data_IF_756691004967
#
_entry.id   IF_756691004967
#
_cell.length_a   1.000
_cell.length_b   1.000
_cell.length_c   1.000
_cell.angle_alpha   90.00
_cell.angle_beta   90.00
_cell.angle_gamma   90.00
#
_symmetry.space_group_name_H-M   'P 1'
#
loop_
_entity.id
_entity.type
_entity.pdbx_description
1 polymer ?
#
# COMPACT_ATOMS: atom_id res chain seq x y z
N UNK A 1 -21.85 -9.43 10.16
CA UNK A 1 -20.95 -8.50 9.73
C UNK A 1 -20.55 -8.20 8.68
N UNK A 2 -21.29 -6.97 8.46
CA UNK A 2 -21.91 -6.16 6.88
C UNK A 2 -19.92 -6.39 6.29
N UNK A 3 -19.31 -6.45 5.08
CA UNK A 3 -18.18 -6.16 4.60
C UNK A 3 -18.06 -5.10 4.50
N UNK A 4 -16.61 -4.59 4.51
CA UNK A 4 -16.21 -3.26 4.39
C UNK A 4 -16.41 -2.80 3.19
N UNK A 5 -16.96 -1.58 2.95
CA UNK A 5 -16.55 -0.83 1.87
C UNK A 5 -15.11 -1.26 0.77
N UNK A 6 -15.48 -0.91 -0.20
CA UNK A 6 -14.20 -0.99 -0.83
C UNK A 6 -13.62 0.16 -2.13
N UNK A 7 -12.71 0.54 -1.88
CA UNK A 7 -12.52 2.09 -2.86
C UNK A 7 -12.08 0.99 -4.73
N UNK A 8 -12.79 1.15 -5.70
CA UNK A 8 -12.50 0.61 -6.82
C UNK A 8 -11.88 1.60 -7.65
N UNK A 9 -10.79 1.34 -8.51
CA UNK A 9 -10.35 1.53 -9.58
C UNK A 9 -11.24 1.33 -10.87
N UNK A 10 -12.37 0.31 -11.03
CA UNK A 10 -12.78 -0.14 -11.86
C UNK A 10 -12.89 0.93 -13.32
N UNK A 11 -12.54 0.81 -14.55
CA UNK A 11 -13.21 1.69 -15.71
C UNK A 11 -11.86 2.83 -15.87
N UNK A 12 -11.46 2.80 -14.77
CA UNK A 12 -10.38 4.27 -14.35
C UNK A 12 -9.19 4.08 -15.62
N UNK A 13 -8.99 5.24 -16.03
CA UNK A 13 -7.74 5.57 -16.70
C UNK A 13 -6.12 6.08 -15.21
N UNK A 14 -6.42 5.71 -14.54
CA UNK A 14 -5.45 6.08 -12.88
C UNK A 14 -4.34 5.75 -13.15
N UNK A 15 -3.50 5.24 -13.72
CA UNK A 15 -2.65 5.08 -14.12
C UNK A 15 -2.00 5.60 -14.94
N UNK A 16 -2.69 6.12 -15.91
CA UNK A 16 -2.03 7.72 -16.95
C UNK A 16 -2.30 8.55 -16.53
N UNK A 17 -3.49 8.73 -16.14
CA UNK A 17 -3.81 10.75 -15.36
C UNK A 17 -3.17 10.54 -14.30
N UNK A 18 -2.57 9.63 -13.42
CA UNK A 18 -2.19 10.12 -11.34
C UNK A 18 -0.90 10.16 -12.45
N UNK A 19 -0.20 8.81 -12.63
CA UNK A 19 1.23 8.56 -12.62
C UNK A 19 2.09 8.78 -13.56
N UNK A 20 1.49 8.17 -15.42
CA UNK A 20 2.07 8.99 -15.95
C UNK A 20 2.47 10.35 -16.83
N UNK A 21 0.99 10.93 -16.54
CA UNK A 21 0.89 12.32 -16.93
C UNK A 21 0.88 13.09 -15.34
N UNK A 22 0.45 13.09 -13.83
CA UNK A 22 0.26 13.23 -13.18
C UNK A 22 1.47 14.57 -12.75
N UNK A 23 2.94 14.14 -13.40
CA UNK A 23 3.66 14.71 -12.70
C UNK A 23 4.38 14.15 -11.41
N UNK A 24 4.31 13.07 -11.16
CA UNK A 24 4.34 12.08 -9.70
C UNK A 24 5.63 11.32 -9.59
N UNK A 25 6.77 12.00 -10.50
CA UNK A 25 8.34 11.26 -10.85
C UNK A 25 8.95 11.20 -8.70
N UNK A 26 8.78 12.48 -8.87
CA UNK A 26 9.23 12.44 -7.32
C UNK A 26 8.55 11.57 -6.62
N UNK A 27 7.04 11.03 -6.18
CA UNK A 27 6.96 10.18 -5.74
C UNK A 27 7.25 9.04 -5.72
N UNK A 28 7.09 8.68 -7.39
CA UNK A 28 7.58 7.34 -7.93
C UNK A 28 8.97 7.00 -7.60
N UNK A 29 10.28 8.10 -7.61
CA UNK A 29 11.12 7.57 -7.05
C UNK A 29 11.51 7.53 -5.73
N UNK A 30 10.89 8.39 -4.84
CA UNK A 30 11.19 8.13 -3.53
C UNK A 30 10.50 6.83 -3.14
N UNK A 31 9.54 6.30 -3.79
CA UNK A 31 9.21 4.93 -3.72
C UNK A 31 10.07 3.80 -3.79
N UNK A 32 10.86 4.06 -5.02
CA UNK A 32 11.60 3.22 -5.43
C UNK A 32 13.14 2.97 -4.63
N UNK A 33 13.36 4.19 -3.98
CA UNK A 33 14.51 3.95 -3.15
C UNK A 33 13.84 3.12 -1.77
N UNK A 34 12.69 3.40 -1.51
CA UNK A 34 12.44 3.21 -0.03
C UNK A 34 12.85 1.23 0.03
N UNK A 35 12.01 1.06 -1.77
CA UNK A 35 11.50 -0.61 -1.86
C UNK A 35 12.63 -0.88 -1.70
N UNK A 36 13.71 -0.30 -2.87
CA UNK A 36 15.16 -0.60 -2.57
C UNK A 36 16.31 -1.28 -0.90
N UNK A 37 15.82 -0.16 -0.22
CA UNK A 37 15.87 -0.26 1.03
C UNK A 37 15.37 -1.81 1.84
N UNK A 38 14.04 -2.04 1.81
CA UNK A 38 13.68 -2.28 2.64
C UNK A 38 13.21 -3.97 1.99
N UNK A 39 13.02 -4.58 0.93
CA UNK A 39 12.86 -5.55 0.75
C UNK A 39 14.11 -6.30 0.70
N UNK A 40 14.10 -7.44 1.12
CA UNK A 40 15.22 -8.52 1.02
C UNK A 40 15.96 -8.84 -0.21
N UNK A 41 16.50 -9.85 -0.07
CA UNK A 41 17.45 -10.12 -1.99
C UNK A 41 16.59 -10.68 -2.99
N UNK A 42 15.54 -11.58 -2.10
CA UNK A 42 14.43 -12.18 -2.94
C UNK A 42 13.49 -13.51 -2.15
N UNK A 43 12.84 -14.00 -3.31
CA UNK A 43 12.37 -14.97 -2.59
C UNK A 43 11.77 -16.01 -3.39
N UNK A 44 10.76 -17.05 -3.08
CA UNK A 44 10.38 -17.69 -4.04
C UNK A 44 8.39 -17.00 -4.47
N UNK A 45 7.92 -16.60 -3.32
CA UNK A 45 6.91 -16.07 -4.28
C UNK A 45 6.19 -14.82 -3.20
N UNK A 46 6.29 -13.46 -3.75
CA UNK A 46 5.77 -12.14 -3.49
C UNK A 46 4.37 -12.22 -4.02
N UNK A 47 3.56 -11.43 -3.01
CA UNK A 47 2.35 -10.87 -2.87
C UNK A 47 2.20 -9.39 -3.13
N UNK A 48 2.05 -8.30 -3.91
CA UNK A 48 2.00 -7.30 -4.07
C UNK A 48 0.15 -6.72 -4.53
N UNK A 49 0.06 -6.31 -3.19
CA UNK A 49 -1.72 -6.03 -2.44
C UNK A 49 -1.63 -4.70 -3.47
N UNK A 50 -2.59 -4.38 -4.07
CA UNK A 50 -3.35 -2.99 -4.83
C UNK A 50 -2.13 -2.92 -5.65
N UNK A 51 -1.90 -3.98 -6.93
CA UNK A 51 -0.31 -3.37 -7.60
C UNK A 51 -1.00 -2.60 -8.68
N UNK A 52 -2.15 -2.20 -8.75
CA UNK A 52 -2.64 -1.27 -10.36
C UNK A 52 -2.57 -1.79 -11.52
N UNK A 53 -1.72 -1.04 -12.17
CA UNK A 53 -1.59 -0.91 -13.43
C UNK A 53 0.00 -1.89 -13.34
N UNK A 54 0.50 -2.53 -12.40
CA UNK A 54 1.58 -2.93 -12.45
C UNK A 54 2.98 -2.15 -12.33
N UNK A 55 2.99 -0.64 -11.13
CA UNK A 55 3.85 0.11 -11.57
C UNK A 55 4.89 -0.38 -10.30
N UNK A 56 4.91 -0.60 -9.65
CA UNK A 56 5.80 -1.31 -8.96
C UNK A 56 6.20 -2.56 -9.23
N UNK A 57 5.84 -3.87 -9.45
CA UNK A 57 6.04 -5.16 -9.90
C UNK A 57 7.43 -5.09 -10.21
N UNK A 58 7.96 -4.89 -11.10
CA UNK A 58 9.36 -4.98 -11.87
C UNK A 58 10.28 -5.08 -10.71
N UNK A 59 9.90 -4.01 -9.18
CA UNK A 59 11.13 -3.94 -8.34
C UNK A 59 11.16 -4.96 -7.70
N UNK A 60 10.17 -6.29 -7.97
CA UNK A 60 10.15 -6.93 -6.80
C UNK A 60 11.00 -8.11 -8.03
N UNK A 61 11.90 -7.84 -8.82
CA UNK A 61 12.45 -9.22 -9.30
C UNK A 61 13.63 -10.28 -9.06
N UNK A 62 13.60 -10.18 -7.49
CA UNK A 62 14.48 -11.02 -6.89
C UNK A 62 13.62 -12.58 -6.24
N UNK A 63 12.05 -11.96 -6.57
CA UNK A 63 11.38 -13.10 -6.40
C UNK A 63 11.07 -14.28 -7.60
N UNK A 64 11.00 -15.08 -7.28
CA UNK A 64 10.19 -16.27 -8.58
C UNK A 64 9.45 -16.09 -9.36
N UNK A 65 8.40 -15.88 -8.88
CA UNK A 65 6.81 -15.47 -9.21
C UNK A 65 6.38 -14.35 -8.30
N UNK A 66 5.61 -13.58 -8.71
CA UNK A 66 5.02 -12.64 -8.04
C UNK A 66 3.53 -12.65 -8.21
N UNK A 67 2.80 -12.47 -7.41
CA UNK A 67 1.45 -12.68 -7.47
C UNK A 67 0.61 -10.96 -7.73
N UNK A 68 0.10 -10.66 -8.23
CA UNK A 68 -0.01 -8.98 -8.86
C UNK A 68 -1.69 -9.27 -8.29
N UNK A 69 -2.05 -9.03 -7.30
CA UNK A 69 -3.49 -8.12 -6.67
C UNK A 69 -3.72 -7.24 -6.80
N UNK A 70 -5.05 -6.99 -7.31
CA UNK A 70 -5.94 -5.89 -7.17
C UNK A 70 -7.45 -6.36 -7.43
N UNK A 71 -8.36 -5.68 -6.75
CA UNK A 71 -9.64 -5.64 -6.45
C UNK A 71 -10.12 -5.07 -8.28
N UNK A 72 -9.45 -4.11 -9.16
CA UNK A 72 -9.83 -3.73 -10.44
C UNK A 72 -9.48 -4.43 -11.29
N UNK A 73 -10.22 -5.35 -11.86
CA UNK A 73 -10.05 -6.28 -13.39
C UNK A 73 -9.29 -5.28 -14.25
N UNK A 74 -10.12 -3.98 -14.38
CA UNK A 74 -9.39 -2.84 -15.63
C UNK A 74 -7.90 -2.44 -14.80
N UNK A 75 -7.42 -2.55 -14.01
CA UNK A 75 -5.91 -2.18 -13.57
C UNK A 75 -5.17 -3.46 -13.85
N UNK A 76 -5.77 -4.65 -13.50
CA UNK A 76 -5.05 -5.57 -14.03
C UNK A 76 -4.65 -6.24 -15.61
N UNK A 77 -5.85 -5.43 -16.32
CA UNK A 77 -5.39 -6.08 -17.61
C UNK A 77 -4.53 -4.55 -18.08
N UNK A 78 -4.14 -3.34 -17.64
CA UNK A 78 -3.02 -2.55 -17.77
C UNK A 78 -2.18 -3.03 -17.24
N UNK A 79 -2.21 -4.05 -15.92
CA UNK A 79 -0.75 -4.28 -15.10
C UNK A 79 -0.30 -5.63 -17.05
N UNK A 80 -1.40 -6.60 -17.21
CA UNK A 80 -0.23 -7.53 -18.16
C UNK A 80 -0.21 -6.93 -19.55
N UNK A 81 -0.81 -5.88 -19.71
CA UNK A 81 0.01 -4.74 -21.31
C UNK A 81 1.05 -4.68 -21.03
N UNK A 82 1.46 -4.02 -19.41
CA UNK A 82 2.70 -3.30 -19.21
C UNK A 82 3.94 -4.45 -18.30
N UNK A 83 3.50 -5.59 -18.30
CA UNK A 83 4.10 -6.94 -17.65
C UNK A 83 4.45 -7.72 -18.85
N UNK A 84 3.47 -8.04 -19.57
CA UNK A 84 2.99 -9.31 -19.99
C UNK A 84 2.69 -10.66 -19.40
N UNK A 85 2.39 -11.55 -20.19
CA UNK A 85 2.22 -12.93 -19.62
C UNK A 85 3.57 -13.76 -19.67
N UNK A 86 3.83 -14.15 -18.27
CA UNK A 86 4.98 -14.99 -18.45
C UNK A 86 4.27 -16.02 -17.03
N UNK A 87 5.43 -16.64 -17.20
CA UNK A 87 5.06 -17.70 -15.43
C UNK A 87 6.13 -17.15 -14.05
N UNK A 88 6.48 -15.95 -14.76
CA UNK A 88 6.83 -14.85 -13.15
C UNK A 88 5.16 -14.38 -12.58
N UNK A 89 4.41 -13.94 -13.57
CA UNK A 89 3.56 -13.09 -12.64
C UNK A 89 2.00 -13.83 -13.03
N UNK A 90 1.57 -13.64 -11.83
CA UNK A 90 0.29 -14.50 -11.72
C UNK A 90 -0.47 -13.37 -11.00
N UNK A 91 -1.99 -13.40 -12.36
CA UNK A 91 -2.78 -12.16 -12.40
C UNK A 91 -3.65 -12.52 -11.47
N UNK A 92 -4.52 -11.44 -10.12
CA UNK A 92 -5.74 -12.31 -9.17
C UNK A 92 -6.43 -11.09 -8.86
N UNK A 93 -7.87 -11.14 -9.41
CA UNK A 93 -8.37 -10.28 -9.03
C UNK A 93 -9.47 -10.75 -7.95
N UNK A 94 -9.07 -9.99 -6.78
CA UNK A 94 -9.80 -10.09 -5.24
C UNK A 94 -9.45 -9.02 -4.36
N UNK A 95 -9.97 -8.92 -3.52
CA UNK A 95 -10.69 -8.56 -2.10
C UNK A 95 -8.91 -8.82 -1.10
N UNK A 96 -8.58 -7.52 -0.71
CA UNK A 96 -7.47 -7.57 0.61
C UNK A 96 -8.79 -8.19 1.85
N UNK A 97 -9.51 -8.01 1.83
CA UNK A 97 -10.60 -8.39 3.17
C UNK A 97 -10.78 -9.54 3.21
N UNK A 98 -10.52 -10.36 2.06
CA UNK A 98 -10.74 -11.76 1.59
C UNK A 98 -10.14 -12.31 0.97
N UNK A 99 -8.27 -12.41 1.22
CA UNK A 99 -7.50 -13.12 0.07
C UNK A 99 -7.84 -14.76 -0.17
N UNK A 100 -8.09 -15.12 -1.29
CA UNK A 100 -8.29 -16.51 -1.54
C UNK A 100 -6.88 -17.32 -1.49
N UNK A 101 -6.09 -17.15 -1.00
CA UNK A 101 -5.26 -17.98 -0.48
C UNK A 101 -4.74 -18.55 0.81
N UNK A 102 -4.06 -19.54 0.82
CA UNK A 102 -3.80 -20.50 1.77
C UNK A 102 -2.61 -19.96 2.92
N UNK A 103 -3.06 -20.33 4.21
CA UNK A 103 -1.97 -19.95 5.06
C UNK A 103 -0.44 -19.80 5.09
N UNK A 104 0.14 -19.19 5.25
CA UNK A 104 2.03 -19.31 5.26
C UNK A 104 2.01 -19.37 3.89
N UNK A 105 1.80 -18.93 3.09
CA UNK A 105 2.33 -19.08 1.64
C UNK A 105 3.22 -18.17 1.11
N UNK A 106 3.61 -17.06 1.23
CA UNK A 106 4.25 -15.87 0.69
C UNK A 106 5.41 -15.52 1.85
N UNK A 107 6.13 -15.52 1.27
CA UNK A 107 7.56 -15.23 1.35
C UNK A 107 7.90 -13.38 1.63
N UNK A 108 7.26 -12.97 0.88
CA UNK A 108 7.04 -11.28 0.39
C UNK A 108 5.97 -10.92 0.66
N UNK A 109 5.39 -9.83 0.73
CA UNK A 109 4.39 -8.97 0.30
C UNK A 109 4.56 -7.62 0.71
N UNK A 110 3.68 -6.69 -0.47
CA UNK A 110 4.06 -5.43 -0.29
C UNK A 110 2.11 -4.90 -0.24
N UNK A 111 2.22 -3.42 0.53
CA UNK A 111 1.10 -2.68 0.13
C UNK A 111 1.38 -1.53 0.32
N UNK A 112 1.80 -1.21 -1.25
CA UNK A 112 2.33 0.31 -0.94
C UNK A 112 0.81 1.20 -1.52
N UNK A 113 0.40 2.51 -0.83
CA UNK A 113 -0.67 2.97 -1.46
C UNK A 113 -2.04 2.43 -1.48
N UNK A 114 -1.87 1.88 -0.62
CA UNK A 114 -3.54 0.64 -0.51
C UNK A 114 -4.12 0.81 0.70
N UNK A 115 -3.63 1.19 2.49
CA UNK A 115 -4.17 0.70 3.16
C UNK A 115 -4.97 1.97 3.51
N UNK A 116 -4.68 3.27 2.90
CA UNK A 116 -5.25 4.71 2.61
C UNK A 116 -6.82 4.33 2.35
N UNK A 117 -7.25 3.42 1.37
CA UNK A 117 -8.57 2.88 1.09
C UNK A 117 -9.20 1.97 2.17
N UNK A 118 -8.52 1.43 2.76
CA UNK A 118 -9.21 0.23 3.84
C UNK A 118 -9.76 0.95 5.00
N UNK A 119 -11.21 1.09 5.00
CA UNK A 119 -12.03 1.37 6.58
C UNK A 119 -11.61 0.59 7.36
N UNK A 120 -11.48 -0.65 7.26
CA UNK A 120 -11.16 -1.56 8.06
C UNK A 120 -10.17 -2.17 8.35
N UNK A 121 -8.86 -1.11 8.52
CA UNK A 121 -6.95 -1.20 8.42
C UNK A 121 -6.94 -2.93 8.94
N UNK A 122 -6.95 -3.03 10.57
CA UNK A 122 -6.98 -4.42 11.49
C UNK A 122 -7.42 -5.16 10.44
N UNK A 123 -8.65 -5.38 9.83
CA UNK A 123 -8.82 -6.54 9.19
C UNK A 123 -8.50 -7.14 7.71
N UNK A 124 -7.94 -6.18 6.99
CA UNK A 124 -7.13 -6.15 6.45
C UNK A 124 -5.33 -6.20 6.21
N UNK A 125 -5.05 -5.99 7.54
CA UNK A 125 -3.75 -6.58 7.93
C UNK A 125 -4.07 -7.67 8.45
N UNK A 126 -5.23 -8.71 8.84
CA UNK A 126 -5.24 -10.08 9.73
C UNK A 126 -5.12 -10.37 8.36
N UNK A 127 -5.70 -10.61 7.22
CA UNK A 127 -5.48 -11.33 5.68
C UNK A 127 -3.80 -11.46 5.50
N UNK A 128 -3.58 -10.30 5.51
CA UNK A 128 -2.09 -9.89 5.09
C UNK A 128 -1.07 -11.13 6.18
N UNK A 129 -1.22 -10.85 7.61
CA UNK A 129 -0.65 -12.07 8.56
C UNK A 129 -1.34 -13.91 8.14
N UNK A 130 -2.34 -13.68 7.52
CA UNK A 130 -2.52 -15.21 7.78
C UNK A 130 -2.25 -16.12 6.71
N UNK A 131 -1.46 -14.96 5.79
CA UNK A 131 -0.79 -15.25 4.63
C UNK A 131 0.28 -15.59 4.23
N UNK A 132 1.23 -15.05 5.39
CA UNK A 132 2.36 -14.25 4.63
C UNK A 132 3.15 -15.99 6.22
N UNK A 133 4.20 -16.48 5.12
CA UNK A 133 4.94 -17.31 5.66
C UNK A 133 5.82 -16.46 7.08
N UNK A 134 6.06 -17.56 7.86
CA UNK A 134 6.81 -17.34 9.40
C UNK A 134 7.93 -16.27 9.17
N UNK A 135 8.67 -16.33 8.04
CA UNK A 135 9.78 -15.46 8.43
C UNK A 135 9.64 -14.53 7.03
N UNK A 136 8.56 -14.30 6.29
CA UNK A 136 8.02 -13.44 5.23
C UNK A 136 8.44 -12.80 5.68
N UNK A 137 8.85 -10.96 4.97
CA UNK A 137 8.84 -9.81 4.76
C UNK A 137 7.46 -9.17 4.01
N UNK A 138 7.08 -8.33 4.80
CA UNK A 138 5.88 -7.40 4.82
C UNK A 138 6.32 -5.93 4.51
N UNK A 139 6.26 -5.46 3.74
CA UNK A 139 6.36 -3.87 3.23
C UNK A 139 5.27 -2.82 3.39
N UNK A 140 4.86 -2.57 4.36
CA UNK A 140 3.80 -1.90 4.00
C UNK A 140 3.99 0.45 3.94
N UNK A 141 3.41 0.62 3.29
CA UNK A 141 2.85 1.84 3.10
C UNK A 141 2.18 2.58 3.45
N UNK A 142 1.63 3.58 4.43
CA UNK A 142 0.26 4.45 4.60
C UNK A 142 0.63 5.77 5.02
N UNK A 143 -0.99 6.88 4.81
CA UNK A 143 -1.06 7.78 5.22
C UNK A 143 -1.08 8.17 6.46
N UNK A 144 0.55 9.04 6.48
CA UNK A 144 0.27 9.82 7.80
C UNK A 144 -0.26 10.91 8.13
N UNK A 145 -1.11 10.75 9.59
CA UNK A 145 -1.97 11.96 9.78
C UNK A 145 -1.04 12.85 10.90
N UNK A 146 0.18 12.29 11.52
CA UNK A 146 1.56 13.06 12.01
C UNK A 146 2.37 13.71 10.86
N UNK A 147 1.52 14.57 9.82
CA UNK A 147 2.59 15.14 9.03
C UNK A 147 2.01 16.72 9.17
N UNK A 148 3.68 17.02 9.07
CA UNK A 148 3.63 18.47 9.68
C UNK A 148 2.18 20.05 9.00
N UNK A 149 2.13 19.51 7.45
CA UNK A 149 0.95 20.64 7.32
C UNK A 149 -0.38 20.27 8.30
N UNK A 150 -0.61 19.14 8.38
CA UNK A 150 -1.90 18.79 9.32
C UNK A 150 -1.54 19.61 10.79
N UNK A 151 -0.63 18.92 11.47
CA UNK A 151 -0.17 19.69 12.99
C UNK A 151 -0.47 21.55 12.56
N UNK A 152 0.34 22.03 11.99
CA UNK A 152 0.06 23.32 11.46
C UNK A 152 -1.25 23.59 11.42
N UNK A 153 -1.87 23.14 10.59
CA UNK A 153 -3.19 23.23 10.42
C UNK A 153 -4.58 23.01 11.82
N UNK A 154 -3.99 22.11 12.29
CA UNK A 154 -5.03 22.26 13.61
C UNK A 154 -4.39 23.10 14.55
N UNK A 155 -3.36 23.85 14.58
CA UNK A 155 -3.23 24.61 15.58
C UNK A 155 -3.23 26.10 15.14
N UNK A 156 -3.36 26.66 14.12
CA UNK A 156 -4.03 27.56 13.50
C UNK A 156 -5.68 27.63 13.20
N UNK A 157 -5.96 26.61 14.00
CA UNK A 157 -7.82 26.06 13.85
C UNK A 157 -8.44 26.37 12.15
N UNK A 158 -7.42 25.74 11.26
CA UNK A 158 -8.19 25.38 9.68
C UNK A 158 -8.54 23.99 10.00
N UNK A 159 -8.21 22.97 11.09
CA UNK A 159 -8.85 21.53 10.47
C UNK A 159 -9.59 21.03 11.80
N UNK A 160 -10.43 20.59 11.54
CA UNK A 160 -11.07 20.54 13.30
C UNK A 160 -10.58 19.12 13.84
N UNK A 161 -10.01 17.96 13.21
CA UNK A 161 -10.02 16.71 13.83
C UNK A 161 -8.25 16.56 14.46
N UNK A 162 -8.06 16.55 14.97
CA UNK A 162 -6.52 16.34 15.92
C UNK A 162 -5.81 14.80 15.01
N UNK A 163 -4.85 15.81 14.68
CA UNK A 163 -3.36 14.53 13.92
C UNK A 163 -2.85 14.00 15.08
N UNK A 164 -2.96 13.99 16.65
CA UNK A 164 -2.73 13.27 18.03
C UNK A 164 -3.42 12.46 18.06
N UNK A 165 -4.73 12.15 17.84
CA UNK A 165 -5.26 11.47 18.01
C UNK A 165 -4.72 9.54 17.25
N UNK A 166 -5.40 9.13 17.81
CA UNK A 166 -5.02 7.07 17.34
C UNK A 166 -6.01 7.16 16.58
N UNK A 167 -7.12 7.16 16.79
CA UNK A 167 -8.66 7.13 15.30
C UNK A 167 -7.99 7.89 13.92
N UNK A 168 -8.71 6.63 13.09
CA UNK A 168 -8.13 6.90 11.63
C UNK A 168 -8.92 8.35 11.04
N UNK A 169 -8.33 9.16 10.19
CA UNK A 169 -9.43 10.06 9.72
C UNK A 169 -10.09 9.56 8.50
N UNK A 170 -11.18 10.22 8.18
CA UNK A 170 -11.46 10.16 6.61
C UNK A 170 -11.69 11.21 6.13
N UNK A 171 -10.93 11.56 5.41
CA UNK A 171 -10.88 13.35 4.86
C UNK A 171 -11.61 13.38 3.37
N UNK A 172 -11.72 12.12 2.99
CA UNK A 172 -12.62 12.02 1.55
C UNK A 172 -12.67 10.65 1.31
N UNK A 173 -14.03 10.18 1.23
CA UNK A 173 -14.60 8.98 0.71
C UNK A 173 -13.94 8.01 0.79
N UNK A 174 -13.43 6.96 1.51
CA UNK A 174 -12.63 5.63 1.53
C UNK A 174 -11.43 6.16 1.25
N UNK A 175 -10.83 7.43 1.54
CA UNK A 175 -9.69 8.05 2.08
C UNK A 175 -9.25 8.33 3.44
N UNK A 176 -8.37 7.27 3.94
CA UNK A 176 -8.12 7.39 5.47
C UNK A 176 -6.62 8.24 5.78
N UNK A 177 -6.39 8.88 7.14
CA UNK A 177 -5.11 9.23 7.32
C UNK A 177 -4.64 8.55 8.53
N UNK A 178 -3.67 7.50 8.70
CA UNK A 178 -3.32 6.89 9.82
C UNK A 178 -2.27 7.38 11.04
N UNK A 179 -2.49 7.29 12.28
CA UNK A 179 -1.66 7.44 13.36
C UNK A 179 -0.50 6.36 13.27
N UNK A 180 0.51 6.86 12.89
CA UNK A 180 1.93 5.62 13.14
C UNK A 180 1.77 4.52 14.16
N UNK A 181 1.44 5.25 15.42
CA UNK A 181 1.11 4.23 16.53
C UNK A 181 0.27 3.45 16.69
N UNK A 182 -0.87 4.02 15.92
CA UNK A 182 -1.61 2.91 15.78
C UNK A 182 -1.35 2.26 15.05
N UNK A 183 -1.29 2.42 13.84
CA UNK A 183 -0.72 1.30 12.60
C UNK A 183 0.65 0.33 13.11
N UNK A 184 1.59 0.80 14.02
CA UNK A 184 2.63 0.09 14.72
C UNK A 184 2.10 -0.84 15.88
N UNK A 185 1.08 -0.15 16.73
CA UNK A 185 -0.26 -1.40 17.60
C UNK A 185 -0.48 -2.50 16.54
N UNK A 186 -1.25 -2.49 15.63
CA UNK A 186 -2.23 -3.19 14.69
C UNK A 186 -1.17 -4.55 14.39
N UNK A 187 0.28 -4.14 13.40
CA UNK A 187 1.03 -4.61 13.56
C UNK A 187 1.59 -5.79 14.48
N UNK A 188 2.14 -5.57 15.92
CA UNK A 188 2.60 -5.84 16.47
C UNK A 188 1.36 -6.53 17.39
N UNK A 189 0.06 -6.33 17.06
CA UNK A 189 -0.93 -7.37 17.72
C UNK A 189 -0.70 -8.81 17.10
N UNK A 190 -1.03 -8.07 15.60
CA UNK A 190 -1.05 -9.39 14.68
C UNK A 190 0.67 -10.25 14.63
N UNK A 191 1.12 -10.13 15.84
CA UNK A 191 2.70 -10.98 15.99
C UNK A 191 3.55 -10.11 14.53
N UNK A 192 3.44 -9.08 14.16
CA UNK A 192 4.38 -8.38 12.99
C UNK A 192 5.77 -7.98 14.08
N UNK A 193 6.81 -8.17 13.72
CA UNK A 193 8.12 -7.96 13.84
C UNK A 193 8.64 -6.66 13.21
N UNK A 194 8.42 -5.53 13.67
CA UNK A 194 9.38 -4.02 12.94
C UNK A 194 10.07 -4.02 13.25
N UNK A 195 10.84 -4.53 11.86
CA UNK A 195 12.30 -4.35 11.71
C UNK A 195 13.21 -3.30 11.16
N UNK A 196 12.40 -2.26 10.32
CA UNK A 196 12.93 -0.75 9.78
C UNK A 196 11.95 -0.04 9.36
N UNK A 197 11.55 1.23 9.80
CA UNK A 197 10.65 2.11 9.66
C UNK A 197 11.13 3.12 8.49
N UNK A 198 11.31 3.53 7.72
CA UNK A 198 10.98 4.98 6.77
C UNK A 198 10.16 6.20 6.98
N UNK A 199 10.71 7.18 7.18
CA UNK A 199 9.88 8.45 6.47
C UNK A 199 9.94 8.87 4.81
N UNK A 200 8.69 8.61 4.34
CA UNK A 200 8.50 9.72 3.10
C UNK A 200 7.75 10.61 3.02
N UNK A 201 8.57 12.33 2.01
CA UNK A 201 7.91 13.08 1.55
C UNK A 201 7.24 14.26 2.85
N UNK A 202 8.03 14.13 3.78
CA UNK A 202 7.49 15.12 5.21
C UNK A 202 7.76 16.25 4.37
N UNK A 203 7.84 16.96 3.15
CA UNK A 203 7.58 18.58 2.82
C UNK A 203 7.52 18.11 1.72
N UNK A 204 5.86 18.31 1.89
CA UNK A 204 5.50 18.36 0.28
C UNK A 204 4.91 19.72 0.06
N UNK A 205 5.53 20.30 -0.15
CA UNK A 205 5.55 22.10 -0.38
C UNK A 205 5.26 22.07 -2.20
N UNK A 206 4.39 22.26 -2.69
CA UNK A 206 4.34 22.07 -4.43
C UNK A 206 4.97 22.82 -4.96
N UNK A 207 5.73 23.60 -4.42
CA UNK A 207 7.06 24.80 -5.03
C UNK A 207 8.37 24.16 -5.34
N UNK A 208 8.35 23.00 -4.06
CA UNK A 208 10.10 22.25 -3.84
C UNK A 208 9.49 21.00 -5.23
N UNK A 209 8.59 20.58 -5.88
CA UNK A 209 8.65 19.77 -6.93
C UNK A 209 9.31 20.18 -8.12
N UNK A 210 9.67 21.21 -8.75
CA UNK A 210 10.40 21.11 -9.48
C UNK A 210 11.90 20.95 -9.73
#
# INVERSE_FOLDING_TARGET
>A
MTHPPVCSYEGSDYQTSFWDQGGRQYEDRTEAIALKRLLPAGGKLMLELGAGAGRNTPRYAGYERIVVLDYSRTQLEQAQQRLGLSDKYIYVAADVYRLPFVDSLFDGATMIRVLHHMADAPKALTQVRDVMGPNGVFILEFANKLNLKAMLRYWLGRQKWSPFTLEPVEFVELNFDFHPKAVLQWLTELGFRIERTLTLSHFRLGFLKR
#
